data_IF_875035756554
#
_entry.id   IF_875035756554
#
_cell.length_a   1.000
_cell.length_b   1.000
_cell.length_c   1.000
_cell.angle_alpha   90.00
_cell.angle_beta   90.00
_cell.angle_gamma   90.00
#
_symmetry.space_group_name_H-M   'P 1'
#
loop_
_entity.id
_entity.type
_entity.pdbx_description
1 polymer ?
#
# COMPACT_ATOMS: atom_id res chain seq x y z
N UNK A 1 -34.30 62.20 -50.73
CA UNK A 1 -35.64 62.34 -50.23
C UNK A 1 -36.12 60.72 -50.61
N UNK A 2 -36.31 59.89 -49.96
CA UNK A 2 -37.13 59.43 -49.23
C UNK A 2 -38.46 58.69 -50.03
N UNK A 3 -39.11 57.47 -49.77
CA UNK A 3 -40.15 56.97 -50.04
C UNK A 3 -39.76 55.36 -50.18
N UNK A 4 -39.57 54.02 -49.67
CA UNK A 4 -40.56 53.30 -48.68
C UNK A 4 -41.71 52.50 -49.81
N UNK A 5 -40.88 51.52 -49.58
CA UNK A 5 -41.99 50.39 -50.32
C UNK A 5 -42.27 49.49 -49.43
N UNK A 6 -43.55 49.55 -48.51
CA UNK A 6 -44.00 48.09 -47.88
C UNK A 6 -44.35 46.77 -48.97
N UNK A 7 -44.28 45.75 -48.62
CA UNK A 7 -45.03 44.96 -49.02
C UNK A 7 -45.03 44.06 -48.11
N UNK A 8 -46.02 43.45 -47.49
CA UNK A 8 -46.78 42.45 -46.71
C UNK A 8 -47.28 41.39 -47.31
N UNK A 9 -46.79 40.09 -47.27
CA UNK A 9 -47.55 38.75 -46.81
C UNK A 9 -49.05 38.86 -48.01
N UNK A 10 -48.42 36.91 -48.58
CA UNK A 10 -49.66 36.00 -48.16
C UNK A 10 -48.62 35.09 -48.83
N UNK A 11 -48.53 33.80 -48.13
CA UNK A 11 -48.99 32.75 -47.83
C UNK A 11 -50.04 32.29 -48.72
N UNK A 12 -49.13 30.90 -49.34
CA UNK A 12 -49.43 29.55 -49.55
C UNK A 12 -48.76 28.34 -48.96
N UNK A 13 -49.64 27.41 -47.47
CA UNK A 13 -48.98 26.50 -47.35
C UNK A 13 -49.13 25.15 -47.85
N UNK A 14 -48.09 24.61 -48.41
CA UNK A 14 -47.93 22.74 -48.97
C UNK A 14 -47.73 22.09 -47.64
N UNK A 15 -48.58 21.61 -47.38
CA UNK A 15 -48.20 20.08 -46.15
C UNK A 15 -47.39 19.28 -47.31
N UNK A 16 -46.64 18.90 -46.58
CA UNK A 16 -45.45 18.10 -47.02
C UNK A 16 -45.45 16.77 -45.57
N UNK A 17 -45.81 15.70 -45.64
CA UNK A 17 -45.72 14.53 -44.79
C UNK A 17 -44.33 14.41 -44.89
N UNK A 18 -43.58 14.72 -43.97
CA UNK A 18 -41.75 13.94 -43.90
C UNK A 18 -41.82 13.50 -42.27
N UNK A 19 -42.38 11.93 -42.30
CA UNK A 19 -42.37 11.39 -41.16
C UNK A 19 -41.11 11.66 -40.00
N UNK A 20 -40.93 12.03 -38.91
CA UNK A 20 -40.02 12.06 -38.24
C UNK A 20 -40.33 10.62 -37.56
N UNK A 21 -38.83 10.15 -38.55
CA UNK A 21 -38.12 8.55 -37.92
C UNK A 21 -37.31 9.34 -36.17
N UNK A 22 -37.95 9.42 -35.41
CA UNK A 22 -37.61 9.32 -33.99
C UNK A 22 -36.49 8.22 -33.86
N UNK A 23 -35.58 8.33 -34.70
CA UNK A 23 -34.33 7.56 -33.98
C UNK A 23 -34.04 7.75 -32.47
N UNK A 24 -34.86 6.48 -31.63
CA UNK A 24 -34.60 6.76 -30.32
C UNK A 24 -33.20 6.53 -30.28
N UNK A 25 -32.38 7.50 -29.29
CA UNK A 25 -31.13 6.91 -28.87
C UNK A 25 -31.20 5.88 -28.18
N UNK A 26 -31.11 4.99 -28.59
CA UNK A 26 -30.39 3.88 -27.37
C UNK A 26 -29.28 4.65 -26.54
N UNK A 27 -29.26 4.42 -25.41
CA UNK A 27 -29.15 4.98 -24.34
C UNK A 27 -28.59 3.16 -24.11
N UNK A 28 -27.07 3.20 -24.46
CA UNK A 28 -26.33 1.88 -23.55
C UNK A 28 -26.30 2.36 -22.57
N UNK A 29 -26.79 1.54 -21.81
CA UNK A 29 -27.19 1.67 -20.22
C UNK A 29 -25.85 1.16 -20.16
N UNK A 30 -24.67 1.88 -19.92
CA UNK A 30 -23.21 1.68 -19.58
C UNK A 30 -23.68 0.65 -18.61
N UNK A 31 -23.68 -0.88 -18.73
CA UNK A 31 -23.71 -1.72 -17.24
C UNK A 31 -22.15 -0.95 -16.56
N UNK A 32 -22.55 -0.39 -15.28
CA UNK A 32 -21.62 -0.70 -14.34
C UNK A 32 -21.44 -1.60 -13.65
N UNK A 33 -20.73 -2.51 -14.35
CA UNK A 33 -19.74 -3.59 -13.86
C UNK A 33 -19.48 -3.30 -12.31
N UNK A 34 -20.57 -4.01 -11.18
CA UNK A 34 -20.12 -3.98 -10.13
C UNK A 34 -18.69 -4.44 -10.05
N UNK A 35 -17.78 -3.49 -9.50
CA UNK A 35 -16.76 -3.97 -9.87
C UNK A 35 -16.52 -4.34 -8.20
N UNK A 36 -15.77 -5.69 -8.56
CA UNK A 36 -16.14 -6.44 -7.37
C UNK A 36 -15.15 -6.15 -6.52
N UNK A 37 -15.43 -5.47 -5.26
CA UNK A 37 -14.10 -5.10 -4.27
C UNK A 37 -13.07 -6.01 -3.89
N UNK A 38 -12.03 -5.90 -4.03
CA UNK A 38 -10.84 -7.19 -3.96
C UNK A 38 -10.76 -7.02 -2.74
N UNK A 39 -10.75 -8.44 -1.85
CA UNK A 39 -10.89 -8.91 -0.79
C UNK A 39 -9.91 -8.78 0.00
N UNK A 40 -8.71 -8.32 -0.55
CA UNK A 40 -7.58 -7.92 -0.09
C UNK A 40 -7.29 -6.05 0.19
N UNK A 41 -8.41 -5.62 0.26
CA UNK A 41 -8.56 -4.44 0.50
C UNK A 41 -9.70 -3.77 1.25
N UNK A 42 -9.77 -2.95 2.10
CA UNK A 42 -10.42 -1.80 3.01
C UNK A 42 -11.17 -1.79 1.94
N UNK A 43 -12.59 -1.24 2.69
CA UNK A 43 -13.71 -0.56 1.46
C UNK A 43 -13.30 0.75 1.12
N UNK A 44 -12.64 1.04 1.57
CA UNK A 44 -12.23 2.72 0.70
C UNK A 44 -11.16 3.04 -0.17
N UNK A 45 -10.90 2.10 -0.66
CA UNK A 45 -10.03 1.67 -1.79
C UNK A 45 -10.40 1.00 -3.11
N UNK A 46 -11.42 1.73 -3.32
CA UNK A 46 -12.38 1.21 -4.86
C UNK A 46 -10.94 1.45 -5.79
N UNK A 47 -11.44 0.93 -7.06
CA UNK A 47 -10.73 0.76 -8.17
C UNK A 47 -10.24 2.13 -8.97
N UNK A 48 -11.73 3.14 -8.71
CA UNK A 48 -11.53 4.41 -8.51
C UNK A 48 -10.33 5.11 -8.08
N UNK A 49 -10.53 4.90 -7.01
CA UNK A 49 -9.38 5.55 -5.95
C UNK A 49 -8.04 5.02 -6.20
N UNK A 50 -7.62 3.51 -6.38
CA UNK A 50 -6.44 2.71 -6.57
C UNK A 50 -5.82 3.40 -7.95
N UNK A 51 -6.51 3.99 -8.62
CA UNK A 51 -6.16 4.90 -9.97
C UNK A 51 -5.89 6.12 -9.90
N UNK A 52 -6.31 6.92 -9.00
CA UNK A 52 -5.92 8.28 -8.21
C UNK A 52 -4.37 7.72 -7.61
N UNK A 53 -4.05 6.81 -6.75
CA UNK A 53 -3.18 7.03 -6.26
C UNK A 53 -2.13 5.96 -7.07
N UNK A 54 -2.28 5.59 -7.81
CA UNK A 54 -1.44 5.04 -8.61
C UNK A 54 0.04 5.64 -9.12
N UNK A 55 -0.31 6.59 -9.56
CA UNK A 55 0.58 7.58 -10.33
C UNK A 55 2.04 8.16 -8.70
N UNK A 56 1.41 7.87 -7.71
CA UNK A 56 2.53 8.66 -6.48
C UNK A 56 2.81 7.31 -5.95
N UNK A 57 2.35 5.88 -6.30
CA UNK A 57 4.03 4.68 -5.57
C UNK A 57 3.87 4.09 -6.62
N UNK A 58 3.80 4.34 -8.19
CA UNK A 58 4.50 3.34 -9.17
C UNK A 58 5.80 3.39 -9.19
N UNK A 59 6.72 4.79 -8.60
CA UNK A 59 7.77 4.71 -8.63
C UNK A 59 8.49 4.13 -7.72
N UNK A 60 7.54 3.35 -6.41
CA UNK A 60 8.38 2.08 -5.65
C UNK A 60 7.63 0.86 -6.01
N UNK A 61 7.08 0.71 -6.84
CA UNK A 61 6.37 -0.58 -6.83
C UNK A 61 5.73 -0.84 -8.16
N UNK A 62 5.11 -1.84 -8.79
CA UNK A 62 4.13 -2.19 -10.00
C UNK A 62 3.02 -3.33 -9.42
N UNK A 63 3.00 -3.79 -8.31
CA UNK A 63 1.96 -4.27 -7.57
C UNK A 63 1.13 -3.30 -6.85
N UNK A 64 -0.17 -3.58 -7.63
CA UNK A 64 -1.52 -2.83 -6.75
C UNK A 64 -1.36 -2.78 -5.46
N UNK A 65 -1.51 -3.89 -4.97
CA UNK A 65 -1.62 -4.18 -3.13
C UNK A 65 -0.77 -3.58 -2.82
N UNK A 66 0.45 -3.21 -2.89
CA UNK A 66 1.39 -2.51 -2.17
C UNK A 66 1.41 -1.16 -2.29
N UNK A 67 0.79 -0.94 -3.94
CA UNK A 67 0.48 0.61 -3.65
C UNK A 67 -0.24 1.13 -2.85
N UNK A 68 -1.61 0.40 -2.34
CA UNK A 68 -2.48 0.35 -1.12
C UNK A 68 -1.95 0.24 0.20
N UNK A 69 -1.11 -0.46 0.14
CA UNK A 69 -0.42 -0.66 1.30
C UNK A 69 0.37 0.54 1.73
N UNK A 70 0.66 1.14 0.72
CA UNK A 70 1.91 2.49 1.03
C UNK A 70 0.66 3.68 1.18
N UNK A 71 -0.57 3.55 1.02
CA UNK A 71 -1.46 4.45 1.25
C UNK A 71 -2.07 4.53 2.43
N UNK A 72 -2.06 3.35 2.72
CA UNK A 72 -2.78 2.86 4.22
C UNK A 72 -2.39 3.40 5.21
N UNK A 73 -0.87 3.94 5.27
CA UNK A 73 0.56 4.34 6.16
C UNK A 73 0.06 5.49 5.83
N UNK A 74 -0.38 6.04 5.06
CA UNK A 74 -0.77 7.52 4.91
C UNK A 74 -1.36 8.03 6.14
N UNK A 75 -1.05 9.24 7.27
CA UNK A 75 -1.79 9.71 8.32
C UNK A 75 -1.57 8.80 9.15
N UNK A 76 -1.22 7.56 9.20
CA UNK A 76 -1.01 6.72 10.41
C UNK A 76 0.50 6.75 11.15
N UNK A 77 0.79 6.36 12.29
CA UNK A 77 2.44 6.21 13.10
C UNK A 77 3.07 6.04 11.48
N UNK A 78 2.33 4.80 10.60
CA UNK A 78 3.98 4.23 9.78
C UNK A 78 3.86 5.33 8.88
N UNK A 79 3.42 6.28 8.54
CA UNK A 79 3.56 7.58 7.52
C UNK A 79 5.20 7.80 7.21
N UNK A 80 5.90 7.86 8.66
CA UNK A 80 7.42 8.09 8.61
C UNK A 80 8.14 6.98 7.29
N UNK A 81 7.79 5.17 7.74
CA UNK A 81 7.93 4.55 6.96
C UNK A 81 7.27 5.05 5.50
N UNK A 82 6.67 5.46 5.58
CA UNK A 82 5.89 5.50 3.92
C UNK A 82 7.02 6.23 3.26
N UNK A 83 7.18 7.76 3.77
CA UNK A 83 8.03 8.43 3.62
C UNK A 83 9.65 8.76 3.15
N UNK A 84 9.72 7.33 3.73
CA UNK A 84 10.93 6.72 3.47
C UNK A 84 11.36 6.06 2.50
N UNK A 85 10.35 5.27 1.95
CA UNK A 85 10.17 4.32 1.19
C UNK A 85 10.04 5.46 -0.36
N UNK A 86 8.90 6.52 -0.25
CA UNK A 86 9.29 7.68 -1.23
C UNK A 86 9.97 7.97 -1.18
N UNK A 87 11.49 8.27 -0.91
CA UNK A 87 12.23 8.69 -1.18
C UNK A 87 13.23 9.89 -0.05
N UNK A 88 12.34 9.90 1.52
CA UNK A 88 13.14 10.57 2.30
C UNK A 88 13.59 9.91 3.31
N UNK A 89 15.00 8.65 3.03
CA UNK A 89 15.92 7.70 3.74
C UNK A 89 17.06 8.42 3.20
N UNK A 90 18.13 7.49 3.54
CA UNK A 90 19.37 7.53 3.72
C UNK A 90 19.84 7.55 1.90
N UNK A 91 19.26 7.27 0.90
CA UNK A 91 19.54 7.32 -0.31
C UNK A 91 19.42 8.11 -0.84
N UNK A 92 18.30 8.98 -0.65
CA UNK A 92 17.10 10.00 -0.91
C UNK A 92 16.72 9.92 -2.29
N UNK A 93 16.43 8.37 -2.74
CA UNK A 93 16.34 7.64 -3.76
C UNK A 93 14.71 6.84 -3.43
N UNK A 94 13.33 6.97 -3.69
CA UNK A 94 12.05 5.70 -3.91
C UNK A 94 12.94 3.90 -3.83
N UNK A 95 12.62 3.54 -2.65
CA UNK A 95 12.87 2.55 -2.61
C UNK A 95 11.88 1.57 -3.60
N UNK A 96 12.75 0.68 -3.98
CA UNK A 96 12.38 -0.31 -5.07
C UNK A 96 11.30 -1.55 -4.23
N UNK A 97 10.38 -2.14 -4.44
CA UNK A 97 9.22 -3.10 -3.80
C UNK A 97 9.15 -4.06 -4.78
N UNK A 98 9.19 -5.49 -4.81
CA UNK A 98 8.48 -6.37 -5.64
C UNK A 98 8.62 -7.24 -4.46
N UNK A 99 7.43 -8.54 -5.05
CA UNK A 99 7.43 -9.81 -4.40
C UNK A 99 8.74 -10.67 -4.85
N UNK A 100 9.08 -11.30 -4.23
CA UNK A 100 10.26 -12.46 -4.60
C UNK A 100 10.58 -13.91 -3.88
N UNK A 101 11.05 -14.84 -4.75
CA UNK A 101 11.45 -15.93 -4.02
C UNK A 101 12.42 -16.14 -3.41
N UNK A 102 12.92 -15.80 -1.98
CA UNK A 102 13.91 -14.78 -1.18
C UNK A 102 14.81 -16.02 -1.26
N UNK A 103 14.75 -17.05 -1.25
CA UNK A 103 15.17 -18.12 -1.47
C UNK A 103 16.23 -18.72 -2.72
N UNK A 104 15.90 -17.73 -3.52
CA UNK A 104 16.44 -17.65 -4.81
C UNK A 104 17.77 -16.63 -4.85
N UNK A 105 17.32 -16.00 -3.64
CA UNK A 105 18.56 -14.57 -3.12
C UNK A 105 19.81 -15.45 -2.13
N UNK A 106 19.22 -16.09 -1.15
CA UNK A 106 20.04 -16.74 -0.45
C UNK A 106 18.83 -17.62 -0.02
N UNK A 107 19.45 -19.12 0.22
CA UNK A 107 18.62 -20.26 1.00
C UNK A 107 18.44 -20.03 2.25
N UNK A 108 19.28 -19.30 3.08
CA UNK A 108 19.16 -18.74 4.06
C UNK A 108 18.06 -18.06 4.77
N UNK A 109 17.42 -17.55 3.62
CA UNK A 109 16.32 -16.32 3.52
C UNK A 109 14.78 -17.22 3.28
N UNK A 110 14.80 -18.38 3.13
CA UNK A 110 13.65 -18.79 1.99
C UNK A 110 12.48 -18.44 3.13
N UNK A 111 12.89 -18.47 4.59
CA UNK A 111 11.67 -18.71 5.18
C UNK A 111 11.19 -17.16 5.59
N UNK A 112 12.10 -16.10 5.51
CA UNK A 112 11.99 -14.98 5.84
C UNK A 112 10.62 -14.22 4.88
N UNK A 113 9.96 -13.30 5.90
CA UNK A 113 8.93 -12.21 5.20
C UNK A 113 8.95 -11.63 4.97
N UNK A 114 10.07 -10.64 4.74
CA UNK A 114 10.40 -9.85 3.76
C UNK A 114 12.24 -9.28 3.76
N UNK A 115 13.02 -8.69 3.23
CA UNK A 115 13.94 -8.22 3.31
C UNK A 115 14.59 -6.91 2.71
N UNK A 116 15.23 -6.16 3.49
CA UNK A 116 15.43 -4.26 2.98
C UNK A 116 16.48 -5.02 2.49
N UNK A 117 17.44 -4.97 1.36
CA UNK A 117 18.11 -4.58 0.47
C UNK A 117 18.76 -3.48 -0.31
N UNK A 118 20.08 -3.35 0.01
CA UNK A 118 21.01 -2.43 -0.61
C UNK A 118 22.43 -2.82 -1.37
N UNK A 119 21.50 -2.27 -2.73
CA UNK A 119 22.81 -2.38 -4.08
C UNK A 119 22.91 -1.05 -4.73
N UNK A 120 24.57 -0.78 -4.20
CA UNK A 120 25.24 0.18 -4.37
C UNK A 120 24.33 1.93 -3.59
N UNK A 121 23.64 2.50 -4.53
CA UNK A 121 23.03 3.62 -3.81
C UNK A 121 21.39 3.03 -3.90
N UNK A 122 20.87 1.95 -4.66
CA UNK A 122 19.66 1.84 -4.18
C UNK A 122 19.32 1.06 -3.21
N UNK A 123 18.10 1.27 -3.01
CA UNK A 123 17.46 0.62 -1.83
C UNK A 123 16.09 -0.60 -2.00
N UNK A 124 16.50 -1.89 -1.78
CA UNK A 124 14.76 -2.52 -2.37
C UNK A 124 14.47 -3.09 -1.39
N UNK A 125 13.39 -3.28 -1.36
CA UNK A 125 12.41 -4.27 0.26
C UNK A 125 11.62 -5.64 -0.99
N UNK A 126 12.32 -6.86 -0.69
CA UNK A 126 11.91 -7.97 -1.02
C UNK A 126 10.94 -8.67 -0.41
N UNK A 127 9.68 -8.64 -0.39
CA UNK A 127 8.61 -9.36 0.00
C UNK A 127 8.52 -10.83 -0.65
N UNK A 128 8.59 -11.45 0.75
CA UNK A 128 8.24 -13.34 0.08
C UNK A 128 7.37 -13.31 -0.56
N UNK A 129 7.31 -13.86 -2.00
CA UNK A 129 6.17 -14.42 -2.81
C UNK A 129 4.58 -15.06 -2.01
N UNK A 130 5.13 -15.86 -0.69
CA UNK A 130 4.34 -16.22 0.08
C UNK A 130 3.64 -15.65 0.35
N UNK A 131 3.35 -14.05 0.64
CA UNK A 131 2.53 -13.19 1.04
C UNK A 131 1.98 -12.30 -0.28
N UNK A 132 2.14 -13.06 -1.22
CA UNK A 132 1.02 -11.87 -2.28
C UNK A 132 -0.36 -12.18 -2.15
N UNK A 133 -0.74 -12.93 -1.62
CA UNK A 133 -2.76 -12.87 -1.20
C UNK A 133 -2.58 -12.33 -0.07
N UNK A 134 -1.51 -11.67 0.87
CA UNK A 134 -1.71 -11.16 1.85
C UNK A 134 -2.51 -9.61 2.06
N UNK A 135 -3.42 -9.16 3.04
CA UNK A 135 -3.97 -8.18 2.92
C UNK A 135 -3.28 -6.84 3.29
N UNK A 136 -3.92 -5.65 2.46
CA UNK A 136 -3.00 -4.45 2.34
C UNK A 136 -2.58 -4.34 3.66
N UNK A 137 -3.31 -4.12 4.93
CA UNK A 137 -3.19 -3.71 5.71
C UNK A 137 -2.11 -4.57 6.58
N UNK A 138 -1.67 -6.07 6.30
CA UNK A 138 -0.75 -6.65 6.85
C UNK A 138 0.88 -6.31 5.98
N UNK A 139 0.07 -6.01 5.23
CA UNK A 139 1.78 -5.96 4.50
C UNK A 139 2.29 -4.17 4.34
N UNK A 140 1.51 -3.23 4.82
CA UNK A 140 1.65 -2.40 5.22
C UNK A 140 2.44 -2.33 6.93
N UNK A 141 2.04 -2.70 7.77
CA UNK A 141 2.80 -3.24 8.91
C UNK A 141 3.73 -3.76 8.34
N UNK A 142 4.44 -4.83 7.42
CA UNK A 142 5.18 -5.13 7.30
C UNK A 142 6.41 -4.33 6.16
N UNK A 143 5.62 -3.52 5.62
CA UNK A 143 5.97 -2.09 4.91
C UNK A 143 7.08 -1.34 5.91
N UNK A 144 6.26 -0.85 7.10
CA UNK A 144 6.80 -0.08 8.19
C UNK A 144 8.41 -0.85 9.08
N UNK A 145 8.22 -1.53 9.23
CA UNK A 145 9.28 -2.77 9.41
C UNK A 145 10.01 -2.17 8.62
N UNK A 146 10.04 -2.58 7.29
CA UNK A 146 11.70 -2.92 6.22
C UNK A 146 12.02 -1.29 5.71
N UNK A 147 11.12 -0.20 6.17
CA UNK A 147 11.59 0.81 5.59
C UNK A 147 12.60 1.69 6.46
N UNK A 148 12.67 0.89 8.23
CA UNK A 148 13.62 1.44 9.10
C UNK A 148 15.31 0.84 8.58
N UNK A 149 15.79 -0.08 7.47
CA UNK A 149 16.45 -0.80 7.37
C UNK A 149 17.17 0.15 5.86
N UNK A 150 17.85 1.36 6.35
CA UNK A 150 18.42 2.39 5.13
C UNK A 150 19.78 1.74 4.92
N UNK A 151 20.69 1.07 5.56
CA UNK A 151 22.00 0.98 4.81
C UNK A 151 22.30 -0.63 4.79
N UNK A 152 23.21 -1.24 5.31
CA UNK A 152 24.22 -2.31 5.28
C UNK A 152 24.29 -2.70 6.80
N UNK A 153 23.85 -2.15 7.69
CA UNK A 153 23.93 -2.70 8.61
C UNK A 153 22.99 -2.63 9.08
N UNK A 154 23.07 -4.06 10.29
CA UNK A 154 21.91 -4.73 11.21
C UNK A 154 21.94 -4.81 12.83
N UNK A 155 21.05 -4.86 13.68
CA UNK A 155 21.77 -5.26 14.54
C UNK A 155 20.14 -5.32 15.56
N UNK A 156 20.30 -5.85 16.85
CA UNK A 156 19.19 -6.01 17.73
C UNK A 156 18.72 -4.68 18.13
N UNK A 157 19.35 -3.92 18.45
CA UNK A 157 18.12 -2.40 18.70
C UNK A 157 17.54 -2.67 17.65
N UNK A 158 18.11 -2.21 16.09
CA UNK A 158 17.12 -2.33 15.08
C UNK A 158 16.40 -2.90 14.76
N UNK A 159 16.40 -4.27 14.83
CA UNK A 159 15.28 -5.18 14.59
C UNK A 159 14.00 -4.83 15.49
N UNK A 160 14.69 -4.87 16.96
CA UNK A 160 13.56 -4.33 17.66
C UNK A 160 13.13 -3.52 17.89
N UNK A 161 13.77 -1.82 17.21
CA UNK A 161 12.73 -0.51 17.04
C UNK A 161 11.74 -0.87 15.59
N UNK A 162 12.32 -1.75 14.57
CA UNK A 162 11.54 -2.54 13.41
C UNK A 162 10.37 -2.90 13.88
N UNK A 163 10.61 -4.25 14.69
CA UNK A 163 9.18 -5.05 14.78
C UNK A 163 8.31 -4.56 15.85
N UNK A 164 9.04 -3.14 16.64
CA UNK A 164 7.98 -2.80 17.36
C UNK A 164 7.12 -1.26 16.42
N UNK A 165 7.88 -0.99 15.33
CA UNK A 165 7.07 -0.32 14.32
C UNK A 165 5.84 -1.36 13.68
N UNK A 166 5.87 -2.31 13.77
CA UNK A 166 5.36 -2.85 12.97
C UNK A 166 4.12 -3.31 14.03
N UNK A 167 4.53 -3.68 14.71
CA UNK A 167 3.40 -4.12 15.63
C UNK A 167 2.29 -3.02 15.81
N UNK A 168 2.97 -1.88 16.12
CA UNK A 168 2.27 -0.65 16.27
C UNK A 168 1.29 -0.18 15.37
N UNK A 169 1.97 -0.17 14.01
CA UNK A 169 1.68 0.11 12.77
C UNK A 169 0.08 -1.12 12.48
N UNK A 170 0.09 -2.24 13.02
CA UNK A 170 -0.53 -3.25 12.76
C UNK A 170 -1.72 -3.00 13.72
N UNK A 171 -1.28 -2.51 15.07
CA UNK A 171 -2.24 -2.36 15.89
C UNK A 171 -3.18 -1.33 15.35
N UNK A 172 -2.95 0.08 15.30
CA UNK A 172 -3.98 1.18 14.94
C UNK A 172 -4.46 0.44 13.41
N UNK A 173 -3.80 0.13 12.64
CA UNK A 173 -4.33 -0.67 11.62
C UNK A 173 -5.78 -1.32 11.74
N UNK A 174 -5.64 -2.20 12.60
CA UNK A 174 -6.40 -3.00 13.09
C UNK A 174 -7.96 -2.36 13.81
N UNK A 175 -7.30 -1.26 14.30
CA UNK A 175 -8.85 -0.18 14.80
C UNK A 175 -9.39 0.25 13.86
N UNK A 176 -8.60 1.48 13.26
CA UNK A 176 -8.99 1.75 11.77
C UNK A 176 -9.47 1.15 11.06
N UNK A 177 -9.56 0.33 10.87
CA UNK A 177 -10.19 -0.88 9.81
C UNK A 177 -10.82 -1.96 10.56
N UNK A 178 -11.28 -1.56 11.84
CA UNK A 178 -12.35 -2.84 12.40
C UNK A 178 -13.05 -3.69 11.87
N UNK A 179 -14.08 -2.83 10.51
CA UNK A 179 -15.12 -3.76 10.43
C UNK A 179 -14.57 -4.45 8.50
N UNK A 180 -13.14 -4.48 8.59
CA UNK A 180 -12.63 -5.01 7.47
C UNK A 180 -12.35 -6.32 8.21
N UNK A 181 -12.92 -7.29 7.55
CA UNK A 181 -12.65 -9.14 7.24
C UNK A 181 -12.00 -9.15 6.50
N UNK A 182 -10.49 -9.79 6.89
CA UNK A 182 -9.58 -10.36 6.23
C UNK A 182 -8.96 -11.87 6.49
N UNK A 183 -8.79 -12.52 5.13
CA UNK A 183 -8.77 -13.74 5.10
C UNK A 183 -7.48 -13.98 6.16
N UNK A 184 -7.61 -15.07 7.07
CA UNK A 184 -6.18 -15.41 7.75
C UNK A 184 -4.91 -15.76 7.12
N UNK A 185 -3.80 -15.39 6.95
CA UNK A 185 -2.17 -16.15 6.72
C UNK A 185 -1.44 -15.60 7.29
N UNK A 186 0.13 -16.60 6.89
CA UNK A 186 0.59 -16.50 7.62
C UNK A 186 1.24 -15.27 7.44
N UNK A 187 1.34 -14.28 7.03
CA UNK A 187 1.63 -12.79 7.66
C UNK A 187 1.10 -12.17 8.80
N UNK A 188 -0.61 -12.27 8.25
CA UNK A 188 -1.50 -11.98 9.58
C UNK A 188 -1.54 -12.82 10.69
N UNK A 189 -1.03 -13.77 10.94
CA UNK A 189 -0.65 -14.61 11.97
C UNK A 189 0.38 -14.20 12.71
N UNK A 190 1.57 -13.76 11.96
CA UNK A 190 3.09 -13.07 12.26
C UNK A 190 2.44 -11.59 12.83
N UNK A 191 1.66 -10.94 12.45
CA UNK A 191 1.54 -9.56 12.83
C UNK A 191 0.35 -9.22 14.27
N UNK A 192 -0.49 -10.59 13.83
CA UNK A 192 -1.09 -11.02 15.38
C UNK A 192 -0.51 -11.34 16.63
N UNK A 193 0.77 -11.90 15.99
CA UNK A 193 1.18 -12.90 17.12
C UNK A 193 2.52 -11.07 17.40
N UNK A 194 2.77 -10.27 16.83
CA UNK A 194 3.73 -8.86 17.01
C UNK A 194 2.70 -7.67 18.21
N UNK A 195 1.19 -8.07 17.59
CA UNK A 195 0.09 -6.75 18.06
C UNK A 195 0.51 -7.54 19.80
N UNK A 196 0.00 -8.98 20.01
CA UNK A 196 0.10 -9.84 21.22
C UNK A 196 1.37 -9.57 21.96
N UNK A 197 2.34 -9.46 21.68
CA UNK A 197 3.56 -9.22 22.32
C UNK A 197 3.16 -7.44 22.96
N UNK A 198 3.11 -6.59 21.60
CA UNK A 198 3.33 -5.26 22.24
C UNK A 198 2.32 -4.76 23.32
N UNK A 199 1.13 -5.21 23.27
CA UNK A 199 -0.18 -5.18 24.33
C UNK A 199 0.10 -5.92 25.34
N UNK A 200 0.36 -7.31 25.35
CA UNK A 200 1.11 -8.21 26.99
C UNK A 200 2.33 -6.79 27.42
N UNK A 201 3.01 -6.03 26.57
CA UNK A 201 4.16 -5.39 27.16
C UNK A 201 3.80 -3.86 27.63
N UNK A 202 2.34 -3.66 27.36
CA UNK A 202 1.70 -2.25 27.55
C UNK A 202 2.21 -1.66 26.43
N UNK A 203 2.01 -1.53 25.20
CA UNK A 203 2.22 -1.00 24.31
C UNK A 203 3.51 -0.75 24.20
N UNK A 204 4.83 -1.12 24.57
CA UNK A 204 6.06 -1.50 24.50
C UNK A 204 7.24 -2.40 24.28
N UNK A 205 8.45 -2.31 23.59
CA UNK A 205 8.84 -3.54 23.14
C UNK A 205 9.50 -4.50 24.09
N UNK A 206 8.64 -4.49 25.28
CA UNK A 206 9.36 -5.23 25.92
C UNK A 206 9.50 -6.67 26.27
N UNK A 207 8.43 -7.55 25.07
CA UNK A 207 8.48 -8.78 25.03
C UNK A 207 9.10 -9.01 23.15
N UNK A 208 8.88 -8.04 22.50
CA UNK A 208 9.74 -7.86 21.02
C UNK A 208 11.12 -8.22 21.40
N UNK A 209 11.75 -7.06 22.23
CA UNK A 209 13.33 -7.33 22.41
C UNK A 209 13.63 -8.57 22.98
N UNK A 210 12.60 -9.18 23.91
CA UNK A 210 12.85 -10.57 24.04
C UNK A 210 12.85 -11.57 22.86
N UNK A 211 11.61 -11.22 22.15
CA UNK A 211 11.75 -12.33 20.87
C UNK A 211 13.06 -12.10 19.58
N UNK A 212 12.86 -11.16 19.50
CA UNK A 212 14.82 -10.80 19.22
C UNK A 212 15.97 -11.03 19.23
N UNK A 213 15.95 -10.77 20.48
CA UNK A 213 17.35 -11.48 21.35
C UNK A 213 17.30 -12.56 21.00
N UNK A 214 16.00 -13.65 21.38
CA UNK A 214 16.23 -14.45 21.47
C UNK A 214 16.50 -15.69 20.27
N UNK A 215 16.04 -14.97 18.80
CA UNK A 215 15.68 -15.40 17.33
C UNK A 215 17.13 -15.72 17.09
N UNK A 216 16.90 -17.29 16.45
CA UNK A 216 18.33 -18.03 15.83
C UNK A 216 18.96 -17.04 14.76
N UNK A 217 18.47 -16.44 13.85
CA UNK A 217 18.36 -16.08 12.61
C UNK A 217 19.50 -14.65 13.12
N UNK A 218 18.95 -14.32 14.45
CA UNK A 218 19.62 -12.56 14.49
C UNK A 218 20.68 -13.13 15.41
N UNK A 219 21.33 -14.24 15.81
CA UNK A 219 22.05 -14.35 16.89
C UNK A 219 23.34 -13.94 16.90
N UNK A 220 24.12 -13.54 15.57
CA UNK A 220 25.51 -13.10 14.95
C UNK A 220 25.31 -11.31 14.94
N UNK A 221 24.23 -10.86 15.03
CA UNK A 221 23.70 -9.34 14.66
C UNK A 221 24.55 -8.62 16.07
N UNK A 222 25.00 -7.84 15.44
CA UNK A 222 25.72 -6.81 17.12
C UNK A 222 24.44 -6.44 17.39
N UNK A 223 24.54 -5.29 19.17
CA UNK A 223 24.08 -5.28 19.78
C UNK A 223 23.18 -4.10 19.29
N UNK A 224 24.07 -3.02 18.33
CA UNK A 224 23.64 -2.23 17.57
C UNK A 224 24.04 -1.31 16.53
N UNK A 225 23.79 -0.39 15.91
CA UNK A 225 24.25 -0.42 14.75
C UNK A 225 24.29 1.74 14.89
N UNK A 226 24.52 1.90 13.72
CA UNK A 226 24.02 3.58 13.52
C UNK A 226 22.80 3.36 13.03
N UNK A 227 22.88 4.94 14.22
CA UNK A 227 21.37 5.53 14.78
C UNK A 227 20.50 4.54 15.16
N UNK A 228 20.77 3.71 15.94
CA UNK A 228 20.29 3.30 16.61
C UNK A 228 20.87 2.58 18.18
N UNK A 229 21.85 3.20 18.67
CA UNK A 229 22.64 3.68 19.46
C UNK A 229 21.92 3.42 20.91
N UNK A 230 20.76 4.25 20.99
CA UNK A 230 20.32 4.17 22.61
C UNK A 230 19.02 3.90 22.73
N UNK A 231 19.20 3.08 22.22
CA UNK A 231 17.41 2.13 21.92
C UNK A 231 17.24 1.08 23.19
#
# INVERSE_FOLDING_TARGET
MKKVFVYILTLTCILSFCSTAFAAKNQEVEETELETVNPLYPAKYTPTYIKEIRNEYTPATKDEVVMVALDILKGTIGDFSRNAILGNNLSKRVVKIEFRDLATMNKDYADFDALGWKNGRKLYIYINQKHTKAPAIALAALLAHEAIHQDEYNSLAEETYAWTMEAAVWTELTELYEDYVYEPGSLVHRENTLKKMFEQGNYTNKYIKKSVYSNESYKTLPETSPGFENL
#
